data_IF_171791961328
#
_entry.id   IF_171791961328
#
_cell.length_a   1.000
_cell.length_b   1.000
_cell.length_c   1.000
_cell.angle_alpha   90.00
_cell.angle_beta   90.00
_cell.angle_gamma   90.00
#
_symmetry.space_group_name_H-M   'P 1'
#
loop_
_entity.id
_entity.type
_entity.pdbx_description
1 polymer ?
#
# COMPACT_ATOMS: atom_id res chain seq x y z
N UNK A 1 10.16 -5.97 -12.34
CA UNK A 1 9.73 -7.27 -11.25
C UNK A 1 9.81 -6.39 -9.96
N UNK A 2 10.89 -6.19 -9.26
CA UNK A 2 10.67 -5.20 -8.04
C UNK A 2 10.60 -3.61 -8.12
N UNK A 3 11.30 -3.48 -9.30
CA UNK A 3 10.78 -1.48 -9.88
C UNK A 3 8.80 -1.58 -9.75
N UNK A 4 8.75 -2.42 -10.79
CA UNK A 4 7.11 -2.26 -11.03
C UNK A 4 5.97 -2.28 -9.76
N UNK A 5 6.17 -3.22 -8.96
CA UNK A 5 5.90 -2.82 -7.72
C UNK A 5 5.84 -1.93 -7.03
N UNK A 6 7.01 -1.25 -6.81
CA UNK A 6 7.67 -0.39 -6.12
C UNK A 6 6.92 1.21 -6.83
N UNK A 7 7.45 1.38 -8.45
CA UNK A 7 5.92 1.49 -9.02
C UNK A 7 4.72 1.90 -8.88
N UNK A 8 4.04 0.87 -8.75
CA UNK A 8 2.50 0.82 -8.97
C UNK A 8 2.04 1.10 -7.36
N UNK A 9 2.81 0.80 -6.40
CA UNK A 9 2.49 1.15 -5.08
C UNK A 9 2.71 2.85 -5.11
N UNK A 10 3.53 3.76 -5.57
CA UNK A 10 3.56 4.83 -6.08
C UNK A 10 2.66 5.76 -6.10
N UNK A 11 2.48 5.10 -7.33
CA UNK A 11 1.00 5.70 -8.55
C UNK A 11 -0.16 5.09 -7.51
N UNK A 12 -0.51 4.28 -6.77
CA UNK A 12 -1.45 4.50 -5.95
C UNK A 12 -1.70 5.51 -4.43
N UNK A 13 -0.21 5.91 -4.30
CA UNK A 13 -0.18 6.53 -3.20
C UNK A 13 -1.42 7.86 -2.53
N UNK A 14 -2.24 7.87 -1.80
CA UNK A 14 -3.19 9.31 -1.87
C UNK A 14 -2.98 9.91 -0.31
N UNK A 15 -2.13 8.99 0.39
CA UNK A 15 -1.98 9.61 1.56
C UNK A 15 -0.94 10.45 1.43
N UNK A 16 -0.42 10.46 1.03
CA UNK A 16 1.32 11.46 0.62
C UNK A 16 1.44 12.09 -0.22
N UNK A 17 0.11 11.98 -1.30
CA UNK A 17 0.33 12.83 -2.79
C UNK A 17 -0.82 14.03 -2.95
N UNK A 18 0.15 15.04 -3.36
CA UNK A 18 -0.69 16.46 -3.86
C UNK A 18 -0.75 16.73 -5.07
N UNK A 19 -2.51 17.44 -5.59
CA UNK A 19 -2.86 17.44 -7.14
C UNK A 19 -2.36 18.96 -7.04
N UNK A 20 -1.41 19.44 -8.14
CA UNK A 20 -1.00 20.54 -8.57
C UNK A 20 -2.39 21.43 -9.41
N UNK A 21 -2.98 22.03 -9.26
CA UNK A 21 -4.08 22.97 -10.02
C UNK A 21 -3.36 23.85 -10.91
N UNK A 22 -4.09 24.49 -12.18
CA UNK A 22 -3.75 24.79 -12.86
C UNK A 22 -3.11 26.33 -12.52
N UNK A 23 -3.59 26.83 -11.39
CA UNK A 23 -2.90 28.45 -10.49
C UNK A 23 -2.34 27.99 -10.36
N UNK A 24 -1.59 27.00 -9.81
CA UNK A 24 -0.09 26.88 -8.53
C UNK A 24 -0.48 26.21 -7.30
N UNK A 25 -2.12 25.88 -6.70
CA UNK A 25 -2.31 25.32 -5.92
C UNK A 25 -1.97 24.24 -5.90
N UNK A 26 -1.42 23.32 -4.52
CA UNK A 26 -1.75 22.34 -3.91
C UNK A 26 -2.55 21.52 -3.26
N UNK A 27 -3.27 20.50 -3.39
CA UNK A 27 -3.94 20.51 -2.26
C UNK A 27 -3.97 18.77 -1.86
N UNK A 28 -4.59 18.19 -0.96
CA UNK A 28 -4.04 17.02 -0.48
C UNK A 28 -5.08 16.24 -1.20
N UNK A 29 -4.76 14.94 -1.24
CA UNK A 29 -5.43 13.88 -2.37
C UNK A 29 -6.23 13.10 -1.11
N UNK A 30 -5.80 12.18 -0.25
CA UNK A 30 -6.82 11.86 0.69
C UNK A 30 -5.49 11.50 1.87
N UNK A 31 -5.47 12.08 2.94
CA UNK A 31 -4.93 11.72 3.78
C UNK A 31 -5.10 10.30 4.53
N UNK A 32 -6.10 9.65 4.39
CA UNK A 32 -6.24 8.51 5.14
C UNK A 32 -6.16 7.18 4.28
N UNK A 33 -5.99 7.68 3.28
CA UNK A 33 -5.97 6.87 2.00
C UNK A 33 -4.70 5.95 1.75
N UNK A 34 -4.20 5.14 0.72
CA UNK A 34 -3.01 4.11 0.78
C UNK A 34 -1.88 4.97 0.94
N UNK A 35 -1.13 4.32 1.66
CA UNK A 35 0.60 5.28 1.74
C UNK A 35 1.62 4.37 1.70
N UNK A 36 1.99 4.10 0.72
CA UNK A 36 3.11 3.72 -0.11
C UNK A 36 4.53 3.36 1.15
N UNK A 37 4.78 4.91 1.82
CA UNK A 37 5.63 4.57 3.04
C UNK A 37 5.28 3.19 4.16
N UNK A 38 4.33 3.42 4.20
CA UNK A 38 3.30 2.57 5.29
C UNK A 38 3.74 1.27 4.76
N UNK A 39 3.45 0.79 3.27
CA UNK A 39 3.19 -0.39 2.92
C UNK A 39 4.96 -1.20 2.80
N UNK A 40 5.36 -0.41 1.95
CA UNK A 40 7.03 -0.65 2.49
C UNK A 40 7.42 -1.09 4.02
N UNK A 41 7.33 -0.21 4.86
CA UNK A 41 7.79 -0.79 6.20
C UNK A 41 7.23 -1.77 6.84
N UNK A 42 6.25 -2.30 6.33
CA UNK A 42 4.89 -3.48 6.72
C UNK A 42 5.55 -4.68 5.76
N UNK A 43 6.00 -4.15 4.88
CA UNK A 43 6.18 -5.52 4.01
C UNK A 43 7.37 -5.95 3.38
N UNK A 44 8.74 -5.51 4.29
CA UNK A 44 10.12 -5.54 3.70
C UNK A 44 10.63 -6.46 2.58
N UNK A 45 9.63 -7.56 2.93
CA UNK A 45 9.94 -8.51 2.11
C UNK A 45 9.49 -9.08 0.28
N UNK A 46 9.70 -7.76 -0.49
CA UNK A 46 8.81 -7.48 -2.01
C UNK A 46 10.31 -8.36 -3.06
N UNK A 47 11.36 -8.60 -3.05
CA UNK A 47 12.20 -9.29 -3.63
C UNK A 47 11.84 -10.90 -3.96
N UNK A 48 11.28 -11.46 -2.80
CA UNK A 48 10.92 -12.99 -3.84
C UNK A 48 12.29 -14.04 -3.72
N UNK A 49 13.15 -13.47 -3.42
CA UNK A 49 14.47 -14.33 -3.56
C UNK A 49 14.61 -15.09 -1.78
N UNK A 50 14.02 -15.11 -1.12
CA UNK A 50 13.96 -15.93 0.41
C UNK A 50 12.78 -15.84 1.27
N UNK A 51 11.80 -16.90 0.82
CA UNK A 51 10.86 -17.64 1.61
C UNK A 51 9.61 -16.84 1.77
N UNK A 52 8.54 -17.61 1.04
CA UNK A 52 7.90 -18.68 2.04
C UNK A 52 7.25 -17.94 2.85
N UNK A 53 5.94 -17.22 2.90
CA UNK A 53 5.35 -17.29 3.68
C UNK A 53 3.92 -17.66 3.74
N UNK A 54 3.53 -19.03 3.53
CA UNK A 54 2.48 -19.83 3.21
C UNK A 54 1.45 -19.44 4.58
N UNK A 55 -0.02 -18.82 4.20
CA UNK A 55 -1.38 -19.11 4.52
C UNK A 55 -1.54 -18.34 5.83
N UNK A 56 -2.38 -17.28 5.59
CA UNK A 56 -3.65 -17.51 6.90
C UNK A 56 -3.38 -17.35 8.36
N UNK A 57 -3.95 -15.67 8.80
CA UNK A 57 -4.80 -15.50 10.13
C UNK A 57 -5.53 -15.29 9.51
N UNK A 58 -7.20 -15.27 9.51
CA UNK A 58 -8.03 -16.49 10.12
C UNK A 58 -9.04 -16.35 9.82
N UNK A 59 -9.96 -17.28 8.76
CA UNK A 59 -11.49 -17.72 9.04
C UNK A 59 -11.47 -18.01 10.42
N UNK A 60 -12.47 -17.39 11.19
CA UNK A 60 -13.36 -18.01 12.35
C UNK A 60 -14.69 -17.93 12.17
N UNK A 61 -15.41 -18.64 11.83
CA UNK A 61 -17.02 -19.04 11.94
C UNK A 61 -17.42 -18.59 13.16
N UNK A 62 -18.69 -17.98 13.15
CA UNK A 62 -19.40 -18.09 13.65
C UNK A 62 -20.72 -18.76 12.73
N UNK A 63 -21.57 -19.88 13.90
CA UNK A 63 -22.56 -20.86 13.94
C UNK A 63 -22.69 -21.59 15.33
N UNK A 64 -23.78 -20.93 15.58
CA UNK A 64 -24.04 -21.83 16.78
C UNK A 64 -24.19 -21.09 18.55
N UNK A 65 -25.69 -20.37 18.24
CA UNK A 65 -26.65 -21.10 19.25
C UNK A 65 -27.97 -19.83 18.47
#
# INVERSE_FOLDING_TARGET
QVLDEIMGANLKDTAQSWVLDGEGGFSRLDSDGFSAHNYFMTNPSLSGRGSALDKKAGKKGQNGK
#
